data_IF_378290375490
#
_entry.id   IF_378290375490
#
_cell.length_a   1.000
_cell.length_b   1.000
_cell.length_c   1.000
_cell.angle_alpha   90.00
_cell.angle_beta   90.00
_cell.angle_gamma   90.00
#
_symmetry.space_group_name_H-M   'P 1'
#
loop_
_entity.id
_entity.type
_entity.pdbx_description
1 polymer ?
#
# COMPACT_ATOMS: atom_id res chain seq x y z
N UNK A 1 8.28 -31.88 -31.90
CA UNK A 1 9.90 -30.79 -31.22
C UNK A 1 9.41 -29.70 -30.56
N UNK A 2 9.71 -29.45 -29.62
CA UNK A 2 9.56 -28.55 -28.80
C UNK A 2 9.60 -27.34 -28.36
N UNK A 3 8.93 -26.48 -28.47
CA UNK A 3 8.62 -24.78 -27.90
C UNK A 3 9.62 -23.94 -26.85
N UNK A 4 10.94 -24.23 -27.22
CA UNK A 4 11.65 -23.30 -25.94
C UNK A 4 11.05 -21.92 -25.55
N UNK A 5 9.88 -21.70 -24.44
CA UNK A 5 10.33 -20.34 -24.00
C UNK A 5 10.31 -20.15 -22.92
N UNK A 6 11.96 -19.60 -22.32
CA UNK A 6 12.35 -19.15 -21.37
C UNK A 6 10.98 -17.66 -20.74
N UNK A 7 10.94 -18.31 -19.92
CA UNK A 7 10.27 -17.50 -19.37
C UNK A 7 11.03 -17.03 -18.03
N UNK A 8 11.57 -15.90 -18.35
CA UNK A 8 12.19 -14.57 -17.13
C UNK A 8 11.42 -15.35 -15.85
N UNK A 9 12.36 -15.48 -15.36
CA UNK A 9 12.14 -15.51 -13.40
C UNK A 9 10.93 -14.80 -13.03
N UNK A 10 10.18 -15.80 -12.65
CA UNK A 10 8.79 -14.80 -12.29
C UNK A 10 9.06 -14.46 -10.26
N UNK A 11 9.54 -13.42 -9.79
CA UNK A 11 9.68 -12.83 -8.86
C UNK A 11 8.52 -13.76 -7.81
N UNK A 12 9.18 -14.77 -6.89
CA UNK A 12 8.10 -15.32 -6.22
C UNK A 12 8.23 -14.40 -4.94
N UNK A 13 7.16 -14.31 -4.80
CA UNK A 13 6.53 -13.75 -3.59
C UNK A 13 6.41 -14.17 -2.62
N UNK A 14 6.81 -13.94 -1.23
CA UNK A 14 6.95 -14.63 0.30
C UNK A 14 6.21 -14.09 1.15
N UNK A 15 5.85 -14.70 2.23
CA UNK A 15 4.96 -14.41 3.08
C UNK A 15 5.62 -13.55 4.18
N UNK A 16 6.96 -12.81 4.26
CA UNK A 16 7.17 -11.43 4.53
C UNK A 16 7.50 -10.39 3.83
N UNK A 17 7.14 -10.70 2.72
CA UNK A 17 6.41 -9.48 1.51
C UNK A 17 5.22 -8.95 2.29
N UNK A 18 5.69 -7.11 2.08
CA UNK A 18 4.08 -6.01 2.57
C UNK A 18 4.17 -5.71 0.66
N UNK A 19 2.74 -6.00 0.39
CA UNK A 19 2.52 -5.48 -1.22
C UNK A 19 1.40 -4.67 -0.95
N UNK A 20 1.48 -3.91 -2.62
CA UNK A 20 0.21 -2.52 -2.49
C UNK A 20 -0.08 -2.91 -3.68
N UNK A 21 -1.52 -2.47 -4.37
CA UNK A 21 -2.51 -2.66 -5.73
C UNK A 21 -3.02 -1.67 -5.31
N UNK A 22 -3.68 -1.10 -6.38
CA UNK A 22 -4.91 -0.30 -6.26
C UNK A 22 -6.24 -1.17 -6.62
N UNK A 23 -6.74 -1.08 -5.59
CA UNK A 23 -8.10 -1.96 -5.41
C UNK A 23 -9.27 -1.72 -6.18
N UNK A 24 -9.49 -0.46 -6.72
CA UNK A 24 -10.72 0.15 -7.49
C UNK A 24 -10.66 0.16 -9.04
N UNK A 25 -11.22 0.43 -10.16
CA UNK A 25 -11.23 -0.36 -11.65
C UNK A 25 -10.10 1.23 -11.96
N UNK A 26 -9.43 1.22 -13.00
CA UNK A 26 -9.10 2.13 -13.66
C UNK A 26 -9.99 3.43 -14.50
N UNK A 27 -10.01 4.54 -14.42
CA UNK A 27 -10.85 5.74 -15.18
C UNK A 27 -11.29 6.97 -13.79
N UNK A 28 -12.26 7.31 -14.48
CA UNK A 28 -12.46 8.97 -13.69
C UNK A 28 -13.57 8.58 -12.48
N UNK A 29 -13.59 8.57 -11.08
CA UNK A 29 -14.25 8.47 -10.06
C UNK A 29 -13.74 9.26 -9.38
N UNK A 30 -14.83 9.79 -7.65
CA UNK A 30 -14.82 10.16 -6.67
C UNK A 30 -14.36 9.55 -5.72
N UNK A 31 -13.54 7.94 -5.68
CA UNK A 31 -13.11 7.57 -4.98
C UNK A 31 -12.13 6.57 -5.74
N UNK A 32 -10.55 6.27 -5.34
CA UNK A 32 -9.60 5.53 -5.50
C UNK A 32 -8.92 4.51 -4.55
N UNK A 33 -8.87 3.33 -4.44
CA UNK A 33 -8.23 2.59 -3.26
C UNK A 33 -7.13 1.95 -3.20
N UNK A 34 -5.99 2.30 -2.59
CA UNK A 34 -5.38 1.56 -2.71
C UNK A 34 -4.94 0.62 -1.42
N UNK A 35 -4.98 -0.38 -1.24
CA UNK A 35 -4.79 -1.67 -0.34
C UNK A 35 -3.26 -2.33 -0.39
N UNK A 36 -3.06 -1.95 1.02
CA UNK A 36 -1.88 -2.46 1.30
C UNK A 36 -1.72 -3.68 2.33
N UNK A 37 -0.94 -5.27 2.21
CA UNK A 37 -1.00 -6.06 3.00
C UNK A 37 0.22 -6.50 3.27
N UNK A 38 0.83 -6.94 4.49
CA UNK A 38 1.97 -7.75 5.25
C UNK A 38 2.20 -7.51 6.11
N UNK A 39 3.63 -7.64 6.77
CA UNK A 39 3.85 -7.39 7.84
C UNK A 39 4.46 -6.13 8.34
N UNK A 40 4.86 -5.58 7.61
CA UNK A 40 5.03 -4.13 7.48
C UNK A 40 3.91 -3.08 7.28
N UNK A 41 2.85 -3.04 7.44
CA UNK A 41 1.91 -2.52 6.77
C UNK A 41 1.28 -0.83 7.87
N UNK A 42 1.68 -1.53 9.43
CA UNK A 42 1.91 -0.64 9.90
C UNK A 42 2.63 0.56 10.10
N UNK A 43 3.97 0.23 9.85
CA UNK A 43 5.61 0.69 9.72
C UNK A 43 5.13 1.91 8.36
N UNK A 44 4.68 1.44 7.64
CA UNK A 44 4.50 2.25 6.29
C UNK A 44 3.23 3.30 6.42
N UNK A 45 2.56 2.58 7.21
CA UNK A 45 1.00 4.08 7.30
C UNK A 45 1.63 4.79 8.41
N UNK A 46 2.31 4.88 9.52
CA UNK A 46 2.95 5.70 9.88
C UNK A 46 4.29 6.82 9.64
N UNK A 47 4.80 6.28 8.43
CA UNK A 47 5.46 6.69 7.70
C UNK A 47 4.77 8.00 6.87
N UNK A 48 3.60 7.52 5.99
CA UNK A 48 3.46 7.44 4.76
C UNK A 48 2.16 8.89 5.37
N UNK A 49 0.98 8.60 6.41
CA UNK A 49 -0.05 8.99 6.83
C UNK A 49 0.14 10.05 7.76
N UNK A 50 -0.15 11.21 7.62
CA UNK A 50 -0.69 11.91 8.69
C UNK A 50 -2.41 12.34 9.83
N UNK A 51 -2.64 11.59 10.43
CA UNK A 51 -3.83 11.98 10.99
C UNK A 51 -4.26 13.16 11.38
N UNK A 52 -5.49 13.83 10.88
CA UNK A 52 -5.66 15.17 11.22
C UNK A 52 -6.44 15.28 12.78
N UNK A 53 -6.09 14.45 13.75
CA UNK A 53 -6.20 13.78 15.00
C UNK A 53 -5.33 13.84 15.65
N UNK A 54 -4.31 13.84 15.58
CA UNK A 54 -2.87 13.66 15.52
C UNK A 54 -2.59 12.52 17.09
N UNK A 55 -3.09 11.20 16.14
CA UNK A 55 -3.07 9.71 16.84
C UNK A 55 -2.39 8.60 16.10
N UNK A 56 -1.59 8.20 16.50
CA UNK A 56 -0.85 6.79 15.07
C UNK A 56 -1.24 5.86 16.39
N UNK A 57 -2.00 5.55 16.99
CA UNK A 57 -2.44 4.30 17.54
C UNK A 57 -4.29 4.02 16.77
N UNK A 58 -3.30 3.20 15.94
CA UNK A 58 -4.31 2.46 14.88
C UNK A 58 -4.85 1.25 15.44
N UNK A 59 -6.12 1.06 15.36
CA UNK A 59 -7.20 -0.28 15.49
C UNK A 59 -7.54 -0.89 14.53
N UNK A 60 -7.89 -2.02 15.02
CA UNK A 60 -8.76 -2.63 13.52
C UNK A 60 -10.17 -2.32 13.60
N UNK A 61 -10.57 -1.81 12.38
CA UNK A 61 -11.78 -2.04 11.56
C UNK A 61 -12.07 -0.59 12.34
N UNK A 62 -11.38 0.41 11.96
CA UNK A 62 -11.08 1.64 12.55
C UNK A 62 -11.13 2.91 10.95
N UNK A 63 -11.79 3.93 10.82
CA UNK A 63 -11.64 4.53 9.84
C UNK A 63 -10.91 5.99 10.22
N UNK A 64 -9.79 6.55 9.75
CA UNK A 64 -8.81 7.53 9.60
C UNK A 64 -8.59 8.29 9.23
N UNK A 65 -8.97 9.56 9.26
CA UNK A 65 -8.93 10.88 8.55
C UNK A 65 -7.36 11.88 8.65
N UNK A 66 -7.09 12.09 7.16
CA UNK A 66 -5.89 12.66 7.71
C UNK A 66 -5.40 12.21 5.82
N UNK A 67 -4.11 13.28 6.02
CA UNK A 67 -3.36 13.14 4.41
C UNK A 67 -2.15 12.41 4.29
N UNK A 68 -1.62 11.72 3.01
CA UNK A 68 -0.42 11.42 2.64
C UNK A 68 0.28 12.41 2.57
N UNK A 69 1.59 11.99 3.02
CA UNK A 69 2.68 12.99 3.09
C UNK A 69 3.99 12.00 1.90
N UNK A 70 4.56 13.06 2.09
CA UNK A 70 6.05 12.64 1.24
C UNK A 70 6.82 12.46 2.79
N UNK A 71 7.69 11.02 2.19
CA UNK A 71 8.28 10.62 3.77
C UNK A 71 9.76 11.61 3.73
N UNK A 72 10.31 12.23 2.89
CA UNK A 72 11.57 12.61 3.22
C UNK A 72 11.27 14.17 3.61
N UNK A 73 10.11 14.80 3.19
CA UNK A 73 10.19 16.01 3.79
C UNK A 73 8.74 16.24 4.55
N UNK A 74 8.02 15.36 4.87
CA UNK A 74 6.51 15.83 5.53
C UNK A 74 5.71 16.41 4.59
N UNK A 75 5.61 16.99 3.48
CA UNK A 75 4.57 17.74 2.71
C UNK A 75 3.82 16.63 1.89
N UNK A 76 2.25 17.42 1.70
CA UNK A 76 1.01 17.00 1.49
C UNK A 76 1.05 16.39 -0.18
#
# INVERSE_FOLDING_TARGET
MPKNRNHARQKRWSLEDTIAAIATPPGAGGIGIIRVSGPKVWDIARLLFKSSKGNDAYRSHHLYYGDIIAPETGTV
#
